data_IF_225459414713
#
_entry.id   IF_225459414713
#
_cell.length_a   1.000
_cell.length_b   1.000
_cell.length_c   1.000
_cell.angle_alpha   90.00
_cell.angle_beta   90.00
_cell.angle_gamma   90.00
#
_symmetry.space_group_name_H-M   'P 1'
#
loop_
_entity.id
_entity.type
_entity.pdbx_description
1 polymer ?
#
# COMPACT_ATOMS: atom_id res chain seq x y z
N UNK A 1 -23.15 -3.88 -6.43
CA UNK A 1 -21.32 -2.98 -6.93
C UNK A 1 -20.17 -3.79 -7.46
N UNK A 2 -19.92 -5.17 -7.88
CA UNK A 2 -19.24 -5.75 -8.10
C UNK A 2 -19.26 -5.30 -10.26
N UNK A 3 -19.96 -4.97 -10.51
CA UNK A 3 -20.12 -4.35 -11.71
C UNK A 3 -19.69 -3.04 -12.12
N UNK A 4 -19.31 -2.52 -11.29
CA UNK A 4 -18.34 -0.81 -11.66
C UNK A 4 -17.29 -0.70 -11.57
N UNK A 5 -16.30 -2.21 -11.50
CA UNK A 5 -15.07 -2.15 -11.04
C UNK A 5 -14.79 -2.51 -12.76
N UNK A 6 -15.53 -3.47 -13.36
CA UNK A 6 -15.33 -3.56 -14.63
C UNK A 6 -14.43 -3.33 -15.95
N UNK A 7 -14.47 -1.73 -16.08
CA UNK A 7 -13.49 -1.27 -16.61
C UNK A 7 -12.10 -0.56 -16.05
N UNK A 8 -11.81 -1.03 -14.62
CA UNK A 8 -10.54 -0.58 -14.23
C UNK A 8 -10.16 -1.62 -13.25
N UNK A 9 -10.27 -3.04 -13.72
CA UNK A 9 -9.71 -3.78 -12.96
C UNK A 9 -8.66 -4.13 -13.41
N UNK A 10 -7.80 -3.58 -14.51
CA UNK A 10 -6.28 -3.97 -14.81
C UNK A 10 -6.20 -2.90 -13.78
N UNK A 11 -6.45 -1.55 -13.69
CA UNK A 11 -5.60 -0.21 -13.16
C UNK A 11 -5.62 -0.53 -11.65
N UNK A 12 -6.70 -1.60 -10.70
CA UNK A 12 -6.51 -1.64 -9.57
C UNK A 12 -5.56 -3.28 -9.51
N UNK A 13 -5.67 -3.89 -10.24
CA UNK A 13 -4.79 -4.97 -10.23
C UNK A 13 -3.17 -4.68 -10.27
N UNK A 14 -2.89 -3.43 -11.27
CA UNK A 14 -1.81 -2.87 -11.30
C UNK A 14 -1.59 -2.09 -10.30
N UNK A 15 -2.30 -1.30 -9.83
CA UNK A 15 -1.97 -0.57 -8.22
C UNK A 15 -1.69 -2.35 -7.09
N UNK A 16 -2.45 -3.12 -7.27
CA UNK A 16 -1.91 -3.92 -6.29
C UNK A 16 -0.92 -4.73 -6.21
N UNK A 17 -0.51 -4.73 -7.12
CA UNK A 17 0.45 -5.68 -7.83
C UNK A 17 1.99 -4.44 -7.49
N UNK A 18 1.84 -3.37 -8.04
CA UNK A 18 2.80 -2.20 -7.38
C UNK A 18 3.03 -1.74 -5.83
N UNK A 19 1.43 -1.91 -5.14
CA UNK A 19 1.81 -2.35 -3.53
C UNK A 19 2.18 -3.34 -3.27
N UNK A 20 2.61 -4.88 -3.78
CA UNK A 20 3.30 -5.45 -3.79
C UNK A 20 4.80 -6.16 -3.48
N UNK A 21 4.86 -4.86 -5.08
CA UNK A 21 5.83 -5.10 -5.22
C UNK A 21 6.92 -4.01 -4.37
N UNK A 22 6.00 -2.95 -3.78
CA UNK A 22 6.64 -2.09 -2.52
C UNK A 22 6.59 -2.26 -1.68
N UNK A 23 6.12 -3.53 -0.98
CA UNK A 23 6.17 -3.81 -0.16
C UNK A 23 7.51 -4.89 0.31
N UNK A 24 7.65 -5.78 -0.87
CA UNK A 24 8.66 -6.81 -1.11
C UNK A 24 10.08 -5.94 -0.91
N UNK A 25 10.16 -4.14 -1.08
CA UNK A 25 11.24 -3.82 -1.66
C UNK A 25 10.97 -3.30 -0.33
N UNK A 26 10.36 -2.98 0.67
CA UNK A 26 10.94 -2.28 2.01
C UNK A 26 11.18 -3.72 3.10
N UNK A 27 10.69 -4.87 2.58
CA UNK A 27 11.47 -5.56 3.26
C UNK A 27 12.54 -5.95 3.17
N UNK A 28 13.11 -5.56 1.41
CA UNK A 28 14.46 -6.14 1.52
C UNK A 28 15.22 -4.94 2.00
N UNK A 29 14.78 -3.61 2.02
CA UNK A 29 15.26 -3.00 2.02
C UNK A 29 15.67 -2.65 4.07
N UNK A 30 14.92 -3.32 4.72
CA UNK A 30 15.21 -3.53 6.04
C UNK A 30 16.46 -4.31 6.28
N UNK A 31 16.19 -5.59 5.66
CA UNK A 31 17.31 -6.65 5.26
C UNK A 31 18.63 -6.22 4.89
N UNK A 32 18.80 -4.86 3.98
CA UNK A 32 20.24 -4.51 3.68
C UNK A 32 20.79 -3.47 4.50
N UNK A 33 20.06 -3.61 5.70
CA UNK A 33 20.28 -1.99 6.28
C UNK A 33 21.62 -2.90 7.43
N UNK A 34 21.18 -4.54 7.74
CA UNK A 34 21.85 -4.82 8.25
C UNK A 34 23.45 -5.04 8.19
N UNK A 35 23.76 -5.29 6.91
CA UNK A 35 24.89 -5.55 6.20
C UNK A 35 25.95 -4.19 6.36
N UNK A 36 24.99 -3.46 5.74
CA UNK A 36 25.69 -2.16 5.48
C UNK A 36 25.61 -1.54 7.13
N UNK A 37 25.20 -1.35 8.13
CA UNK A 37 25.34 -1.37 9.78
C UNK A 37 26.47 -2.50 10.15
N UNK A 38 26.16 -3.61 9.72
CA UNK A 38 27.54 -4.45 10.45
C UNK A 38 29.71 -4.23 9.62
N UNK A 39 29.13 -3.54 8.62
CA UNK A 39 30.11 -3.23 7.69
C UNK A 39 30.76 -1.73 7.96
N UNK A 40 29.83 -0.73 8.37
CA UNK A 40 29.64 0.60 9.14
C UNK A 40 30.40 0.82 10.69
N UNK A 41 29.99 -0.31 11.26
CA UNK A 41 30.21 -0.77 12.83
C UNK A 41 30.56 -1.62 12.92
N UNK A 42 32.01 -2.12 13.44
CA UNK A 42 32.03 -3.77 13.09
C UNK A 42 32.05 -3.78 14.87
N UNK A 43 32.21 -3.16 15.78
CA UNK A 43 32.26 -2.98 17.09
C UNK A 43 30.90 -3.68 17.79
N UNK A 44 29.98 -2.93 17.20
CA UNK A 44 28.52 -3.08 17.51
C UNK A 44 27.95 -4.25 17.28
N UNK A 45 28.20 -4.91 15.87
CA UNK A 45 28.23 -5.87 14.94
C UNK A 45 28.02 -7.01 15.82
N UNK A 46 28.50 -7.57 16.54
CA UNK A 46 29.54 -8.59 17.03
C UNK A 46 28.40 -9.11 18.42
N UNK A 47 27.24 -8.08 18.53
CA UNK A 47 26.49 -8.41 19.94
C UNK A 47 24.77 -8.76 18.49
N UNK A 48 25.05 -8.66 17.41
CA UNK A 48 23.74 -8.85 16.68
C UNK A 48 23.19 -9.88 16.20
N UNK A 49 21.61 -10.00 16.56
CA UNK A 49 21.20 -11.48 16.59
C UNK A 49 21.71 -12.66 15.06
N UNK A 50 22.10 -13.74 15.27
CA UNK A 50 21.98 -15.09 14.39
C UNK A 50 21.10 -14.72 13.33
N UNK A 51 22.05 -14.35 12.02
CA UNK A 51 21.09 -14.10 11.10
C UNK A 51 20.46 -14.45 10.62
N UNK A 52 19.19 -14.15 9.78
CA UNK A 52 17.69 -14.57 9.44
C UNK A 52 18.01 -15.48 8.06
N UNK A 53 17.06 -16.19 7.65
CA UNK A 53 16.86 -17.05 6.71
C UNK A 53 17.17 -16.38 5.15
N UNK A 54 16.14 -14.62 5.88
CA UNK A 54 16.41 -13.71 4.40
C UNK A 54 17.70 -13.41 4.48
N UNK A 55 18.29 -12.90 5.67
CA UNK A 55 19.68 -12.45 5.61
C UNK A 55 20.60 -13.38 4.47
N UNK A 56 20.48 -14.80 4.65
CA UNK A 56 21.58 -15.79 3.89
C UNK A 56 20.69 -15.64 2.92
N UNK A 57 19.52 -15.84 2.55
CA UNK A 57 19.23 -15.69 0.74
C UNK A 57 20.08 -14.49 0.45
N UNK A 58 19.83 -13.63 0.64
CA UNK A 58 20.22 -12.28 0.77
C UNK A 58 21.83 -11.99 0.27
N UNK A 59 22.69 -12.50 1.24
CA UNK A 59 24.40 -12.42 1.30
C UNK A 59 24.27 -14.05 0.07
N UNK A 60 23.58 -14.91 -0.33
CA UNK A 60 23.88 -15.93 -0.98
C UNK A 60 23.80 -15.26 -2.80
N UNK A 61 22.95 -13.92 -2.91
CA UNK A 61 22.51 -12.89 -3.95
C UNK A 61 23.45 -11.90 -4.37
N UNK A 62 23.96 -11.65 -3.00
CA UNK A 62 24.57 -10.11 -3.29
C UNK A 62 26.35 -10.76 -3.50
N UNK A 63 26.76 -11.87 -2.66
CA UNK A 63 28.01 -12.44 -2.28
C UNK A 63 28.46 -12.66 -3.99
N UNK A 64 28.09 -13.28 -5.22
CA UNK A 64 28.49 -13.27 -6.23
C UNK A 64 28.82 -11.42 -6.99
N UNK A 65 28.03 -10.68 -6.67
CA UNK A 65 27.94 -9.23 -6.64
C UNK A 65 29.09 -8.28 -5.74
N UNK A 66 29.50 -8.83 -4.33
CA UNK A 66 30.70 -8.03 -3.79
C UNK A 66 32.09 -9.00 -3.82
N UNK A 67 32.27 -10.47 -4.31
CA UNK A 67 33.13 -10.86 -4.41
C UNK A 67 34.07 -10.48 -5.31
N UNK A 68 35.12 -10.27 -4.66
CA UNK A 68 36.85 -9.85 -4.98
C UNK A 68 36.99 -8.40 -5.02
N UNK A 69 36.31 -7.46 -4.59
CA UNK A 69 36.73 -6.06 -4.33
C UNK A 69 36.91 -5.38 -3.15
N UNK A 70 37.43 -4.48 -3.04
CA UNK A 70 38.06 -3.68 -2.00
C UNK A 70 36.83 -3.29 -0.89
N UNK A 71 37.00 -3.55 0.42
CA UNK A 71 36.44 -3.29 1.28
C UNK A 71 35.23 -1.76 1.07
N UNK A 72 36.29 -0.49 0.58
CA UNK A 72 35.43 0.63 0.60
C UNK A 72 34.61 0.62 -0.72
N UNK A 73 35.12 -0.20 -2.05
CA UNK A 73 33.93 -0.46 -2.90
C UNK A 73 32.66 -1.15 -2.62
N UNK A 74 33.17 -1.97 -1.58
CA UNK A 74 31.87 -2.78 -1.24
C UNK A 74 30.64 -2.04 -0.44
N UNK A 75 31.18 -1.25 0.28
CA UNK A 75 30.51 0.02 0.63
C UNK A 75 29.63 0.64 -0.17
N UNK A 76 30.54 1.34 -0.99
CA UNK A 76 29.97 2.27 -1.72
C UNK A 76 28.81 1.51 -2.69
N UNK A 77 29.29 0.06 -3.09
CA UNK A 77 28.11 -0.51 -4.04
C UNK A 77 27.31 -0.69 -3.26
N UNK A 78 27.15 -1.24 -2.01
CA UNK A 78 26.03 -1.31 -0.68
C UNK A 78 25.01 -0.18 -0.93
N UNK A 79 25.65 1.08 -0.57
CA UNK A 79 25.06 2.50 -0.35
C UNK A 79 24.04 2.59 -1.55
N UNK A 80 25.01 2.53 -2.78
CA UNK A 80 23.95 3.04 -4.05
C UNK A 80 23.20 1.60 -4.51
N UNK A 81 23.06 0.69 -4.02
CA UNK A 81 22.24 -0.46 -4.35
C UNK A 81 20.74 -0.10 -3.25
N UNK A 82 20.98 -0.06 -1.57
CA UNK A 82 20.55 0.61 -0.99
C UNK A 82 19.67 1.88 -1.52
N UNK A 83 19.98 2.83 -2.15
CA UNK A 83 19.24 3.71 -2.27
C UNK A 83 18.88 3.68 -3.97
N UNK A 84 19.33 2.54 -4.44
CA UNK A 84 18.07 2.56 -5.95
C UNK A 84 17.20 1.83 -5.05
N UNK A 85 17.07 0.74 -4.33
CA UNK A 85 15.81 0.10 -3.84
C UNK A 85 14.94 1.09 -3.25
N UNK A 86 15.61 1.80 -2.38
CA UNK A 86 14.89 2.96 -1.68
C UNK A 86 13.82 3.65 -2.48
N UNK A 87 14.44 4.48 -3.64
CA UNK A 87 13.88 5.10 -4.89
C UNK A 87 12.78 4.39 -5.22
N UNK A 88 12.68 3.23 -5.56
CA UNK A 88 12.07 1.94 -6.58
C UNK A 88 10.97 1.77 -5.74
N UNK A 89 11.54 1.50 -4.23
CA UNK A 89 10.17 1.24 -3.35
C UNK A 89 9.28 2.80 -3.31
N UNK A 90 9.78 3.82 -3.12
CA UNK A 90 9.08 4.69 -2.95
C UNK A 90 8.22 5.14 -4.75
N UNK A 91 8.99 4.83 -5.67
CA UNK A 91 8.21 4.97 -7.14
C UNK A 91 6.63 4.28 -6.98
N UNK A 92 7.24 2.86 -6.45
CA UNK A 92 6.22 1.86 -6.25
C UNK A 92 5.01 2.01 -5.46
N UNK A 93 5.18 2.56 -4.42
CA UNK A 93 4.36 3.55 -3.06
C UNK A 93 3.46 4.16 -3.68
N UNK A 94 4.00 5.20 -4.10
CA UNK A 94 3.85 6.67 -5.07
C UNK A 94 2.88 5.85 -6.42
N UNK A 95 3.19 4.79 -7.11
CA UNK A 95 2.44 4.53 -8.34
C UNK A 95 1.41 3.26 -7.76
N UNK A 96 1.06 3.00 -6.55
CA UNK A 96 0.13 2.23 -6.01
C UNK A 96 -1.01 3.43 -5.49
N UNK A 97 -0.68 3.99 -4.66
CA UNK A 97 -1.10 5.01 -4.58
C UNK A 97 -2.27 6.08 -5.25
N UNK A 98 -1.48 6.48 -6.60
CA UNK A 98 -1.48 7.57 -7.56
C UNK A 98 -3.01 6.52 -8.10
N UNK A 99 -2.84 5.37 -8.31
CA UNK A 99 -3.79 4.26 -9.17
C UNK A 99 -4.94 4.03 -7.85
N UNK A 100 -4.88 4.25 -6.83
CA UNK A 100 -5.93 4.03 -5.85
C UNK A 100 -6.78 5.06 -6.23
N UNK A 101 -6.34 6.67 -6.34
CA UNK A 101 -7.10 7.35 -6.09
C UNK A 101 -7.92 7.40 -7.67
N UNK A 102 -6.90 7.59 -8.71
CA UNK A 102 -7.38 7.07 -10.31
C UNK A 102 -8.78 6.08 -10.00
N UNK A 103 -8.83 5.09 -9.13
CA UNK A 103 -9.74 3.89 -9.29
C UNK A 103 -10.78 4.50 -8.10
N UNK A 104 -10.71 5.40 -7.12
CA UNK A 104 -11.53 6.23 -6.38
C UNK A 104 -12.56 7.38 -7.30
N UNK A 105 -11.89 7.83 -8.33
CA UNK A 105 -12.42 9.13 -8.69
C UNK A 105 -12.86 8.64 -9.52
N UNK A 106 -12.63 7.20 -10.29
CA UNK A 106 -13.59 6.54 -11.02
C UNK A 106 -15.00 5.82 -11.35
N UNK A 107 -14.41 5.22 -9.48
CA UNK A 107 -15.93 5.00 -8.78
C UNK A 107 -17.09 6.27 -8.54
N UNK A 108 -16.47 7.24 -7.86
CA UNK A 108 -17.33 7.88 -7.92
C UNK A 108 -17.85 8.93 -8.77
N UNK A 109 -17.22 8.88 -9.83
CA UNK A 109 -17.81 9.53 -11.56
C UNK A 109 -18.56 8.79 -11.91
N UNK A 110 -18.86 7.36 -12.04
CA UNK A 110 -19.76 6.58 -12.23
C UNK A 110 -20.86 6.47 -11.23
N UNK A 111 -20.36 6.94 -10.03
CA UNK A 111 -21.60 6.81 -8.96
C UNK A 111 -22.50 8.00 -9.80
N UNK A 112 -21.65 9.32 -9.56
CA UNK A 112 -22.14 10.65 -9.84
C UNK A 112 -23.59 10.88 -11.26
N UNK A 113 -23.00 9.78 -12.21
CA UNK A 113 -23.55 9.68 -13.46
C UNK A 113 -24.73 9.18 -13.01
N UNK A 114 -24.87 8.13 -12.19
CA UNK A 114 -25.84 6.89 -11.74
C UNK A 114 -27.29 7.53 -10.87
N UNK A 115 -26.88 8.30 -10.30
CA UNK A 115 -27.71 9.50 -9.18
C UNK A 115 -28.05 10.82 -10.13
N UNK A 116 -27.13 11.19 -10.81
CA UNK A 116 -27.89 12.15 -11.61
C UNK A 116 -28.93 11.70 -12.74
N UNK A 117 -28.87 10.67 -13.53
CA UNK A 117 -29.89 9.56 -14.30
C UNK A 117 -30.88 9.27 -13.69
N UNK A 118 -30.48 9.35 -12.32
CA UNK A 118 -31.99 8.48 -11.89
C UNK A 118 -33.03 9.93 -11.10
N UNK A 119 -32.47 11.04 -10.47
CA UNK A 119 -33.00 12.33 -10.34
C UNK A 119 -33.28 12.64 -11.33
N UNK A 120 -33.16 12.71 -12.95
CA UNK A 120 -33.54 13.13 -14.01
C UNK A 120 -35.06 12.23 -14.69
N UNK A 121 -34.95 11.14 -14.13
CA UNK A 121 -36.32 10.43 -14.14
C UNK A 121 -37.09 10.54 -13.06
N UNK A 122 -37.11 10.94 -11.97
CA UNK A 122 -38.00 11.28 -10.88
C UNK A 122 -39.54 12.49 -11.63
N UNK A 123 -40.29 11.47 -11.31
CA UNK A 123 -41.70 12.76 -12.01
C UNK A 123 -41.65 14.03 -11.65
N UNK A 124 -42.09 14.81 -12.22
CA UNK A 124 -42.27 16.56 -11.81
C UNK A 124 -43.33 16.26 -10.82
N UNK A 125 -44.34 16.06 -10.83
CA UNK A 125 -45.11 15.27 -9.42
C UNK A 125 -44.90 15.26 -7.86
N UNK A 126 -43.42 14.64 -8.09
CA UNK A 126 -43.00 14.45 -6.25
C UNK A 126 -42.21 16.11 -6.23
N UNK A 127 -42.19 16.94 -7.41
CA UNK A 127 -41.60 18.17 -6.85
C UNK A 127 -42.76 19.42 -7.21
N UNK A 128 -43.86 18.82 -6.97
CA UNK A 128 -45.33 20.19 -6.62
C UNK A 128 -45.74 19.87 -5.85
N UNK A 129 -45.42 19.07 -5.04
CA UNK A 129 -46.51 18.38 -3.60
C UNK A 129 -45.70 18.97 -1.91
N UNK A 130 -44.07 19.36 -2.50
CA UNK A 130 -43.59 19.82 -1.17
C UNK A 130 -43.02 21.14 -1.56
N UNK A 131 -42.91 22.24 0.02
CA UNK A 131 -42.10 23.65 -0.27
C UNK A 131 -40.66 23.43 -0.28
N UNK A 132 -40.27 21.95 -0.39
CA UNK A 132 -39.29 21.75 -0.43
C UNK A 132 -37.84 21.36 -1.64
N UNK A 133 -37.94 22.02 -2.65
CA UNK A 133 -36.68 22.00 -3.37
C UNK A 133 -35.47 22.28 -2.72
N UNK A 134 -35.15 22.95 -1.71
CA UNK A 134 -33.86 23.04 -0.61
C UNK A 134 -33.88 22.08 -0.17
N UNK A 135 -35.29 21.31 0.90
CA UNK A 135 -34.48 20.24 1.27
C UNK A 135 -34.39 18.53 0.50
N UNK A 136 -35.00 18.38 -0.62
CA UNK A 136 -34.58 17.46 -1.81
C UNK A 136 -33.25 17.71 -2.46
N UNK A 137 -32.40 19.08 -2.16
CA UNK A 137 -31.12 19.26 -2.83
C UNK A 137 -30.13 19.17 -1.78
N UNK A 138 -31.28 19.51 -0.57
CA UNK A 138 -30.01 18.76 0.65
C UNK A 138 -29.89 17.54 0.51
N UNK A 139 -30.57 16.91 0.80
CA UNK A 139 -30.76 15.54 0.79
C UNK A 139 -30.00 14.84 -0.40
N UNK A 140 -29.99 15.20 -1.98
CA UNK A 140 -29.28 14.72 -2.56
C UNK A 140 -27.52 15.43 -2.32
N UNK A 141 -27.43 16.40 -2.16
CA UNK A 141 -26.20 17.01 -1.54
C UNK A 141 -25.36 15.72 -0.68
N UNK A 142 -26.39 15.72 0.47
CA UNK A 142 -25.72 14.73 1.42
C UNK A 142 -25.29 13.21 0.89
N UNK A 143 -26.56 12.73 0.50
CA UNK A 143 -26.41 11.33 -0.69
C UNK A 143 -25.20 11.45 -1.01
N UNK A 144 -24.56 12.26 -1.72
CA UNK A 144 -23.52 12.24 -2.88
C UNK A 144 -22.26 12.24 -2.26
N UNK A 145 -22.32 13.07 -1.02
CA UNK A 145 -21.02 13.27 0.00
C UNK A 145 -20.82 12.00 1.13
N UNK A 146 -21.71 11.31 1.57
CA UNK A 146 -21.48 10.30 2.24
C UNK A 146 -21.50 8.76 1.46
N UNK A 147 -21.80 9.32 0.13
CA UNK A 147 -21.13 8.21 -1.35
C UNK A 147 -20.07 8.47 -1.39
N UNK A 148 -19.67 9.70 -1.32
CA UNK A 148 -17.81 10.07 -2.18
C UNK A 148 -17.32 9.52 -0.89
N UNK A 149 -17.45 9.17 0.17
CA UNK A 149 -16.56 9.14 1.60
C UNK A 149 -17.14 7.55 1.63
N UNK A 150 -17.82 6.54 1.46
CA UNK A 150 -17.98 5.50 1.11
C UNK A 150 -16.99 4.51 0.04
N UNK A 151 -16.82 5.14 -0.90
CA UNK A 151 -16.47 4.81 -1.79
C UNK A 151 -14.82 5.12 -1.59
N UNK A 152 -14.13 6.36 -1.57
CA UNK A 152 -13.21 6.23 -1.19
C UNK A 152 -12.14 5.55 0.07
N UNK A 153 -13.15 5.11 1.33
CA UNK A 153 -13.14 4.22 2.33
C UNK A 153 -13.14 3.04 2.00
N UNK A 154 -13.50 2.57 1.13
CA UNK A 154 -13.74 1.49 0.33
C UNK A 154 -12.47 1.04 -0.49
N UNK A 155 -12.08 1.97 -0.86
CA UNK A 155 -10.86 2.09 -1.91
C UNK A 155 -9.69 1.83 -1.22
N UNK A 156 -9.76 2.33 -0.05
CA UNK A 156 -8.81 2.38 0.88
C UNK A 156 -8.40 1.42 1.47
N UNK A 157 -9.90 0.97 1.76
CA UNK A 157 -10.14 -0.50 3.11
C UNK A 157 -8.86 -1.78 2.16
N UNK A 158 -8.95 -1.56 0.57
CA UNK A 158 -8.85 -2.50 -0.15
C UNK A 158 -7.04 -2.60 -0.33
N UNK A 159 -6.49 -1.44 -0.37
CA UNK A 159 -5.32 -0.69 -0.73
C UNK A 159 -4.51 -1.33 0.32
N UNK A 160 -4.97 -1.10 1.81
CA UNK A 160 -4.36 -1.11 3.09
C UNK A 160 -4.59 -2.50 3.14
N UNK A 161 -5.52 -3.26 2.86
CA UNK A 161 -5.29 -4.51 3.46
C UNK A 161 -4.66 -5.59 2.63
N UNK A 162 -4.68 -5.15 1.81
CA UNK A 162 -2.93 -5.86 0.42
C UNK A 162 -2.18 -5.25 1.33
N UNK A 163 -1.59 -4.36 1.63
CA UNK A 163 -0.41 -3.93 2.10
C UNK A 163 0.13 -4.93 3.62
N UNK A 164 -1.16 -4.66 4.43
CA UNK A 164 -0.84 -5.71 5.51
C UNK A 164 -0.65 -7.08 5.62
N UNK A 165 -1.29 -7.86 4.62
CA UNK A 165 -1.05 -8.85 4.20
C UNK A 165 0.15 -9.02 3.61
N UNK A 166 0.81 -8.12 2.94
CA UNK A 166 1.89 -8.60 2.39
C UNK A 166 3.20 -8.39 3.76
N UNK A 167 3.20 -7.13 4.35
CA UNK A 167 3.95 -7.22 5.59
C UNK A 167 3.57 -7.90 6.50
N UNK A 168 2.38 -8.72 6.83
CA UNK A 168 2.61 -10.06 7.65
C UNK A 168 3.42 -10.94 7.02
N UNK A 169 3.18 -11.34 5.44
CA UNK A 169 3.55 -12.28 4.92
C UNK A 169 5.13 -12.36 5.20
N UNK A 170 6.46 -11.20 4.72
CA UNK A 170 7.41 -10.75 4.77
C UNK A 170 7.99 -10.56 6.31
N UNK A 171 7.03 -10.19 7.35
CA UNK A 171 7.25 -10.64 8.88
C UNK A 171 7.69 -12.46 9.30
N UNK A 172 6.68 -12.74 8.89
CA UNK A 172 6.18 -14.49 9.05
C UNK A 172 7.67 -14.90 8.36
N UNK A 173 8.03 -14.37 7.26
CA UNK A 173 9.06 -15.65 6.58
C UNK A 173 10.58 -14.93 7.35
N UNK A 174 10.69 -13.63 7.99
CA UNK A 174 11.69 -13.19 8.71
C UNK A 174 11.83 -14.18 10.16
N UNK A 175 10.62 -14.07 11.02
CA UNK A 175 10.31 -14.24 12.48
C UNK A 175 8.70 -14.66 12.43
N UNK A 176 8.73 -16.02 12.42
CA UNK A 176 6.97 -16.35 12.86
C UNK A 176 6.97 -16.03 14.30
N UNK A 177 8.01 -16.41 15.17
CA UNK A 177 7.65 -15.83 16.58
C UNK A 177 7.65 -14.54 17.05
N UNK A 178 8.20 -13.47 16.38
CA UNK A 178 7.77 -12.22 16.58
C UNK A 178 6.71 -11.68 16.24
N UNK A 179 6.19 -12.14 14.81
CA UNK A 179 5.27 -11.52 14.05
C UNK A 179 4.17 -11.93 14.91
N UNK A 180 3.43 -12.81 15.59
CA UNK A 180 2.85 -13.81 16.47
C UNK A 180 2.48 -12.32 17.49
N UNK A 181 3.52 -12.05 18.12
CA UNK A 181 3.77 -10.99 18.97
C UNK A 181 3.17 -9.81 18.78
N UNK A 182 3.73 -9.35 17.54
CA UNK A 182 3.31 -8.29 16.87
C UNK A 182 1.34 -7.91 16.47
N UNK A 183 1.05 -9.91 16.14
CA UNK A 183 0.17 -9.72 15.68
C UNK A 183 -0.92 -9.62 17.05
N UNK A 184 -0.52 -9.83 18.44
CA UNK A 184 -1.65 -9.59 19.36
C UNK A 184 -1.46 -8.38 20.27
N UNK A 185 0.18 -7.98 19.98
CA UNK A 185 0.20 -6.23 19.96
C UNK A 185 -0.73 -5.09 19.59
N UNK A 186 -0.96 -4.93 18.54
CA UNK A 186 -1.07 -4.07 17.30
C UNK A 186 -2.42 -3.98 17.87
N UNK A 187 -3.65 -5.28 17.72
CA UNK A 187 -5.28 -4.46 18.25
C UNK A 187 -4.88 -3.96 19.83
N UNK A 188 -4.19 -4.38 20.52
CA UNK A 188 -4.15 -4.32 21.93
C UNK A 188 -3.80 -2.23 22.12
N UNK A 189 -2.54 -2.13 21.04
CA UNK A 189 -2.39 -0.66 20.81
C UNK A 189 -3.74 0.05 20.67
N UNK A 190 -4.52 -0.52 19.36
CA UNK A 190 -5.38 0.68 18.97
C UNK A 190 -6.53 0.14 19.54
N UNK A 191 -6.99 -0.70 20.56
CA UNK A 191 -7.98 0.06 21.64
C UNK A 191 -7.64 0.35 22.48
#
# INVERSE_FOLDING_TARGET
MFGLLRPHRGLFLLGMLAAFVGAILEGTQVVLLEPLLRHLFPATAADAAPGTRLEGWLRNWLDPWLAGLPAAEVTLRLVALFLGVLLLKNVATWLAGYLAVVVQEGMVRRLRTRLYAHLLRLDLDHFQHTRGGQLTAVMISDADQVRQVVVAAFAAFFQNAVVILVTIGVMAAISPRLTLLVLVLAPLLVF
#
